data_IF_684795533028
#
_entry.id   IF_684795533028
#
_cell.length_a   1.000
_cell.length_b   1.000
_cell.length_c   1.000
_cell.angle_alpha   90.00
_cell.angle_beta   90.00
_cell.angle_gamma   90.00
#
_symmetry.space_group_name_H-M   'P 1'
#
loop_
_entity.id
_entity.type
_entity.pdbx_description
1 polymer ?
#
# COMPACT_ATOMS: atom_id res chain seq x y z
N UNK A 1 14.71 2.16 -12.01
CA UNK A 1 14.87 2.39 -10.82
C UNK A 1 13.87 3.32 -10.32
N UNK A 2 13.76 2.57 -8.96
CA UNK A 2 12.65 2.70 -8.52
C UNK A 2 12.53 3.51 -7.09
N UNK A 3 11.33 4.14 -6.69
CA UNK A 3 10.94 4.33 -5.76
C UNK A 3 10.70 3.18 -4.68
N UNK A 4 10.99 2.99 -3.38
CA UNK A 4 10.30 2.59 -2.35
C UNK A 4 9.71 3.45 -1.45
N UNK A 5 7.57 3.02 -1.48
CA UNK A 5 7.02 3.36 -0.52
C UNK A 5 7.03 2.50 0.54
N UNK A 6 6.04 2.94 1.75
CA UNK A 6 5.25 1.76 3.09
C UNK A 6 4.21 2.74 3.45
N UNK A 7 2.85 1.81 3.29
CA UNK A 7 1.70 2.15 3.58
C UNK A 7 1.46 1.47 5.06
N UNK A 8 1.20 2.41 6.21
CA UNK A 8 0.81 2.24 7.58
C UNK A 8 -0.97 2.18 7.56
N UNK A 9 -1.69 1.07 8.06
CA UNK A 9 -3.34 1.49 7.88
C UNK A 9 -3.79 0.90 9.10
N UNK A 10 -4.38 1.62 9.63
CA UNK A 10 -4.94 1.81 10.64
C UNK A 10 -6.86 0.99 10.51
N UNK A 11 -6.60 -0.08 11.22
CA UNK A 11 -8.15 -0.93 10.87
C UNK A 11 -9.16 -0.52 11.59
N UNK A 12 -10.20 -0.24 11.07
CA UNK A 12 -11.93 0.02 11.70
C UNK A 12 -11.97 -1.08 12.03
N UNK A 13 -11.84 -2.23 11.81
CA UNK A 13 -12.77 -3.72 11.92
C UNK A 13 -11.65 -4.51 12.51
N UNK A 14 -10.87 -4.74 13.84
CA UNK A 14 -9.88 -5.53 14.33
C UNK A 14 -10.52 -7.25 13.99
N UNK A 15 -9.01 -7.77 13.67
CA UNK A 15 -9.15 -9.23 13.04
C UNK A 15 -8.78 -9.19 11.47
N UNK A 16 -9.23 -8.23 10.50
CA UNK A 16 -9.23 -8.17 9.22
C UNK A 16 -8.21 -8.36 8.50
N UNK A 17 -7.45 -7.88 9.60
CA UNK A 17 -5.93 -7.71 8.78
C UNK A 17 -5.25 -8.25 7.56
N UNK A 18 -5.42 -9.56 8.14
CA UNK A 18 -5.00 -10.55 6.86
C UNK A 18 -6.20 -10.28 5.82
N UNK A 19 -7.20 -9.88 5.60
CA UNK A 19 -7.90 -9.86 4.46
C UNK A 19 -7.59 -8.48 3.43
N UNK A 20 -7.41 -7.54 4.22
CA UNK A 20 -6.59 -6.38 3.82
C UNK A 20 -5.13 -7.24 3.05
N UNK A 21 -4.11 -7.66 3.75
CA UNK A 21 -3.16 -8.40 3.36
C UNK A 21 -3.39 -9.08 1.78
N UNK A 22 -4.36 -10.14 1.84
CA UNK A 22 -4.93 -11.15 0.75
C UNK A 22 -5.09 -9.74 -0.48
N UNK A 23 -6.12 -9.10 -0.55
CA UNK A 23 -6.44 -8.29 -1.10
C UNK A 23 -5.56 -7.68 -1.87
N UNK A 24 -4.79 -6.76 -1.22
CA UNK A 24 -3.41 -6.12 -1.52
C UNK A 24 -1.97 -7.40 -1.96
N UNK A 25 -2.08 -8.51 -1.86
CA UNK A 25 -0.96 -8.97 -2.22
C UNK A 25 -0.86 -9.17 -3.91
N UNK A 26 -0.01 -8.91 -4.26
CA UNK A 26 0.17 -9.26 -6.18
C UNK A 26 -0.64 -8.10 -6.79
N UNK A 27 -0.95 -6.64 -6.45
CA UNK A 27 -1.63 -5.74 -6.82
C UNK A 27 -0.62 -5.01 -7.72
N UNK A 28 -1.23 -4.63 -8.66
CA UNK A 28 0.09 -4.05 -9.59
C UNK A 28 -0.44 -3.36 -10.29
N UNK A 29 0.14 -2.25 -11.29
CA UNK A 29 -0.82 -1.39 -12.47
C UNK A 29 -1.05 -2.51 -13.61
N UNK A 30 -2.30 -1.64 -13.88
CA UNK A 30 -2.22 -2.69 -15.40
C UNK A 30 -2.81 -1.48 -16.31
N UNK A 31 -2.44 -0.10 -16.62
CA UNK A 31 -2.23 0.96 -17.16
C UNK A 31 -0.69 0.60 -17.91
N UNK A 32 -0.60 0.82 -19.10
CA UNK A 32 0.68 0.44 -19.53
C UNK A 32 2.05 1.89 -19.78
N UNK A 33 1.49 3.42 -19.01
CA UNK A 33 2.36 4.36 -18.49
C UNK A 33 2.77 4.06 -17.06
N UNK A 34 2.32 3.51 -16.32
CA UNK A 34 2.31 2.84 -15.50
C UNK A 34 3.19 1.83 -14.64
N UNK A 35 4.13 2.09 -13.72
CA UNK A 35 4.55 0.58 -13.50
C UNK A 35 5.01 0.85 -11.63
N UNK A 36 4.20 0.44 -11.19
CA UNK A 36 4.16 0.40 -9.72
C UNK A 36 3.52 -1.20 -9.16
N UNK A 37 3.82 -2.04 -8.19
CA UNK A 37 3.68 -3.23 -7.88
C UNK A 37 3.97 -3.01 -6.08
N UNK A 38 2.75 -3.93 -5.34
CA UNK A 38 2.78 -4.25 -4.27
C UNK A 38 3.85 -5.37 -4.24
N UNK A 39 5.11 -5.46 -2.84
CA UNK A 39 6.74 -6.03 -2.91
C UNK A 39 5.60 -7.08 -1.80
N UNK A 40 5.21 -6.50 -0.70
CA UNK A 40 4.70 -6.83 0.66
C UNK A 40 3.82 -6.28 1.55
N UNK A 41 2.45 -7.33 2.18
CA UNK A 41 2.06 -6.54 3.22
C UNK A 41 1.78 -7.96 4.23
N UNK A 42 1.68 -6.96 5.41
CA UNK A 42 1.61 -7.90 6.66
C UNK A 42 0.91 -7.27 7.68
N UNK A 43 -0.01 -7.88 8.42
CA UNK A 43 -0.30 -7.23 9.82
C UNK A 43 0.56 -7.14 10.64
N UNK A 44 0.92 -5.89 10.99
CA UNK A 44 1.80 -5.44 12.56
C UNK A 44 1.20 -5.31 13.83
N UNK A 45 1.96 -5.44 15.02
CA UNK A 45 1.24 -5.06 16.33
C UNK A 45 1.91 -3.85 17.17
N UNK A 46 1.54 -2.86 16.56
CA UNK A 46 1.95 -1.50 17.87
C UNK A 46 1.02 -0.34 17.28
N UNK A 47 1.27 0.91 17.20
CA UNK A 47 0.05 1.88 16.85
C UNK A 47 -0.72 1.75 15.42
N UNK A 48 -0.45 1.08 14.46
CA UNK A 48 -0.58 0.88 13.20
C UNK A 48 -0.97 -0.81 13.14
N UNK A 49 -1.98 -1.26 12.11
CA UNK A 49 -2.63 -2.70 12.20
C UNK A 49 -1.86 -3.65 11.35
N UNK A 50 -1.60 -2.85 9.95
CA UNK A 50 -0.82 -3.38 8.77
C UNK A 50 0.29 -2.49 8.23
N UNK A 51 1.22 -3.15 7.77
CA UNK A 51 1.95 -2.11 6.56
C UNK A 51 2.05 -2.75 5.00
N UNK A 52 2.06 -2.41 4.11
CA UNK A 52 2.20 -2.88 3.11
C UNK A 52 3.30 -1.62 2.16
N UNK A 53 4.45 -2.52 1.65
CA UNK A 53 5.47 -2.26 1.12
C UNK A 53 5.01 -2.06 -0.47
N UNK A 54 5.67 -0.66 -1.54
CA UNK A 54 5.20 -0.46 -2.82
C UNK A 54 6.03 -0.06 -3.50
N UNK A 55 6.54 -0.38 -4.40
CA UNK A 55 7.21 -0.22 -5.39
C UNK A 55 6.87 0.69 -6.72
N UNK A 56 7.21 1.40 -6.90
CA UNK A 56 6.49 2.74 -8.16
C UNK A 56 8.00 3.42 -8.59
N UNK A 57 7.59 3.75 -10.33
CA UNK A 57 8.94 4.35 -10.85
C UNK A 57 8.26 5.64 -10.48
N UNK A 58 7.20 6.27 -10.55
CA UNK A 58 6.61 7.73 -10.26
C UNK A 58 5.91 8.22 -9.50
N UNK A 59 6.34 9.21 -8.58
CA UNK A 59 6.21 9.57 -7.23
C UNK A 59 4.14 9.60 -7.48
N UNK A 60 3.73 10.36 -8.03
CA UNK A 60 2.42 10.27 -8.69
C UNK A 60 1.86 8.88 -8.61
N UNK A 61 2.05 8.01 -8.52
CA UNK A 61 1.56 6.56 -8.69
C UNK A 61 1.51 6.34 -6.72
N UNK A 62 2.25 6.80 -6.38
CA UNK A 62 2.15 6.38 -4.69
C UNK A 62 0.51 7.06 -4.15
N UNK A 63 0.72 8.21 -4.70
CA UNK A 63 -1.19 9.01 -4.45
C UNK A 63 -2.25 8.26 -4.77
N UNK A 64 -2.20 7.27 -5.90
CA UNK A 64 -3.01 6.37 -6.47
C UNK A 64 -3.24 5.01 -5.58
N UNK A 65 -1.95 4.46 -5.67
CA UNK A 65 -2.21 3.73 -4.60
C UNK A 65 -2.52 3.91 -3.00
N UNK A 66 -2.38 4.93 -2.57
CA UNK A 66 -3.21 4.81 -1.54
C UNK A 66 -4.60 5.52 -1.66
N UNK A 67 -5.06 5.80 -2.77
CA UNK A 67 -6.39 6.63 -2.87
C UNK A 67 -7.25 5.19 -3.25
N UNK A 68 -6.20 4.19 -3.92
CA UNK A 68 -7.14 2.89 -4.11
C UNK A 68 -7.36 2.66 -2.99
N UNK A 69 -6.52 2.33 -1.87
CA UNK A 69 -6.48 1.77 -0.11
C UNK A 69 -7.89 2.57 0.42
N UNK A 70 -8.12 3.58 -0.29
CA UNK A 70 -9.01 4.53 0.65
C UNK A 70 -10.92 4.89 0.16
N UNK A 71 -10.87 4.34 -1.65
CA UNK A 71 -11.62 4.26 -2.06
C UNK A 71 -12.30 2.71 -2.48
N UNK A 72 -11.47 2.09 -2.61
CA UNK A 72 -12.22 0.42 -2.32
C UNK A 72 -12.69 0.26 -1.70
N UNK A 73 -14.00 -0.60 -2.01
CA UNK A 73 -15.25 -1.36 -1.30
C UNK A 73 -14.94 -1.90 0.26
N UNK A 74 -13.98 -2.36 -0.28
CA UNK A 74 -13.86 -3.26 1.07
C UNK A 74 -12.53 -2.89 2.00
N UNK A 75 -11.96 -2.71 1.67
CA UNK A 75 -10.58 -1.99 2.08
C UNK A 75 -11.60 -0.36 2.61
N UNK A 76 -12.13 0.21 2.73
CA UNK A 76 -12.34 1.34 2.74
C UNK A 76 -13.42 1.07 4.01
N UNK A 77 -14.19 -0.29 4.07
CA UNK A 77 -15.40 -0.98 4.91
C UNK A 77 -14.03 -0.92 6.26
N UNK A 78 -12.67 -1.77 6.25
CA UNK A 78 -11.95 -2.49 6.56
C UNK A 78 -11.18 -1.20 7.41
N UNK A 79 -10.47 -0.33 6.13
CA UNK A 79 -9.38 0.34 7.03
C UNK A 79 -9.81 1.67 7.26
N UNK A 80 -9.50 2.09 8.85
CA UNK A 80 -9.95 3.45 9.55
C UNK A 80 -9.02 4.84 8.57
N UNK A 81 -7.78 4.74 8.47
CA UNK A 81 -7.10 5.78 8.52
C UNK A 81 -5.44 4.88 7.60
N UNK A 82 -4.92 5.73 6.77
CA UNK A 82 -3.67 5.47 6.11
C UNK A 82 -2.85 6.53 6.29
N UNK A 83 -1.02 6.32 6.33
CA UNK A 83 -0.20 7.08 6.37
C UNK A 83 0.49 6.51 5.18
N UNK A 84 1.47 7.10 4.98
CA UNK A 84 2.74 6.78 4.10
C UNK A 84 4.13 7.38 4.36
N UNK A 85 4.85 6.61 4.22
CA UNK A 85 6.11 6.22 4.25
C UNK A 85 6.92 6.26 3.06
N UNK A 86 8.18 7.64 2.44
CA UNK A 86 8.74 6.69 1.19
C UNK A 86 9.95 7.25 1.48
N UNK A 87 10.94 6.15 0.99
CA UNK A 87 12.65 6.92 0.61
C UNK A 87 12.86 8.21 -0.38
N UNK A 88 13.42 9.27 0.13
CA UNK A 88 13.20 10.39 -0.85
C UNK A 88 14.66 9.89 -1.88
N UNK A 89 15.19 9.03 -2.10
CA UNK A 89 15.52 8.96 -3.43
C UNK A 89 14.80 7.39 -4.20
N UNK A 90 15.01 7.49 -5.91
CA UNK A 90 14.56 6.34 -6.50
C UNK A 90 16.21 5.62 -6.21
N UNK A 91 16.24 4.88 -5.64
CA UNK A 91 17.73 3.22 -5.37
C UNK A 91 16.96 1.82 -4.96
N UNK A 92 15.70 2.23 -5.42
CA UNK A 92 15.40 0.58 -5.02
C UNK A 92 15.39 -0.18 -6.80
N UNK A 93 15.60 -1.70 -6.84
CA UNK A 93 16.10 -2.66 -7.90
C UNK A 93 14.76 -3.05 -8.20
N UNK A 94 13.89 -2.64 -7.49
CA UNK A 94 12.52 -3.14 -8.43
C UNK A 94 11.71 -4.44 -8.08
#
# INVERSE_FOLDING_TARGET
MYYRGYILMRMKIIGREWDVVNKLKGLKSSEPDEDWKITYATPVYGGWDAIVECCFSKLSDLDKIVTYCRIDEDLSAWVEETTTLMGGKADYSG
#
